data_IF_263830816574
#
_entry.id   IF_263830816574
#
_cell.length_a   1.000
_cell.length_b   1.000
_cell.length_c   1.000
_cell.angle_alpha   90.00
_cell.angle_beta   90.00
_cell.angle_gamma   90.00
#
_symmetry.space_group_name_H-M   'P 1'
#
loop_
_entity.id
_entity.type
_entity.pdbx_description
1 polymer ?
#
# COMPACT_ATOMS: atom_id res chain seq x y z
N UNK A 1 -3.36 19.06 0.46
CA UNK A 1 -3.46 18.07 -0.45
C UNK A 1 -4.39 17.29 -0.97
N UNK A 2 -4.61 17.05 -1.89
CA UNK A 2 -5.56 16.54 -2.66
C UNK A 2 -5.62 14.74 -2.38
N UNK A 3 -6.90 13.88 -2.11
CA UNK A 3 -7.18 13.02 -1.92
C UNK A 3 -7.00 11.98 -2.95
N UNK A 4 -6.18 10.37 -2.61
CA UNK A 4 -5.94 9.52 -3.47
C UNK A 4 -6.18 8.21 -2.95
N UNK A 5 -6.69 7.18 -3.53
CA UNK A 5 -6.99 5.63 -3.83
C UNK A 5 -5.32 5.29 -3.90
N UNK A 6 -4.21 5.44 -2.62
CA UNK A 6 -3.14 4.95 -2.88
C UNK A 6 -2.97 3.32 -3.24
N UNK A 7 -2.86 2.74 -4.41
CA UNK A 7 -2.50 1.62 -4.73
C UNK A 7 -1.13 0.93 -4.36
N UNK A 8 -0.36 0.05 -3.57
CA UNK A 8 0.37 -0.39 -3.39
C UNK A 8 0.69 -2.06 -3.56
N UNK A 9 2.16 -2.49 -4.16
CA UNK A 9 2.91 -3.71 -3.49
C UNK A 9 3.39 -3.43 -1.71
N UNK A 10 3.21 -4.82 -1.51
CA UNK A 10 3.33 -5.05 0.30
C UNK A 10 4.73 -6.21 0.18
N UNK A 11 5.42 -5.76 0.79
CA UNK A 11 6.50 -6.31 1.26
C UNK A 11 6.88 -6.56 2.63
N UNK A 12 6.45 -5.91 3.18
CA UNK A 12 7.41 -5.09 4.99
C UNK A 12 6.04 -4.31 5.20
N UNK A 13 6.03 -4.63 6.77
CA UNK A 13 5.45 -3.62 7.64
C UNK A 13 5.75 -2.53 7.86
N UNK A 14 7.07 -2.24 7.11
CA UNK A 14 7.87 -0.70 7.15
C UNK A 14 6.98 -0.45 6.03
N UNK A 15 6.63 -0.97 5.06
CA UNK A 15 6.09 -0.46 3.80
C UNK A 15 4.57 1.16 4.66
N UNK A 16 4.06 0.24 5.88
CA UNK A 16 3.16 1.59 6.46
C UNK A 16 3.57 2.69 6.97
N UNK A 17 4.54 2.53 7.70
CA UNK A 17 5.64 3.65 7.80
C UNK A 17 6.21 4.60 6.49
N UNK A 18 6.78 3.98 5.83
CA UNK A 18 6.95 4.64 4.69
C UNK A 18 6.24 5.49 3.78
N UNK A 19 5.14 4.83 3.58
CA UNK A 19 3.71 5.48 2.86
C UNK A 19 3.16 6.56 3.70
N UNK A 20 2.90 5.96 5.14
CA UNK A 20 2.62 7.45 6.26
C UNK A 20 3.33 8.53 5.73
N UNK A 21 4.43 8.45 5.74
CA UNK A 21 5.46 9.53 5.87
C UNK A 21 5.16 9.99 4.30
N UNK A 22 5.36 9.13 3.06
CA UNK A 22 5.63 10.23 1.84
C UNK A 22 4.61 10.68 1.67
N UNK A 23 3.14 10.33 2.06
CA UNK A 23 2.17 10.94 2.26
C UNK A 23 1.31 11.46 2.64
N UNK A 24 2.35 11.95 3.79
CA UNK A 24 2.47 12.68 5.50
C UNK A 24 0.91 13.90 5.31
N UNK A 25 1.01 15.07 4.16
CA UNK A 25 0.11 15.74 3.58
C UNK A 25 -1.19 15.53 3.14
N UNK A 26 -1.31 14.30 2.54
CA UNK A 26 -2.59 13.90 1.74
C UNK A 26 -3.41 13.26 3.35
N UNK A 27 -2.78 12.86 4.47
CA UNK A 27 -3.57 12.21 5.68
C UNK A 27 -4.14 10.45 5.11
N UNK A 28 -2.81 9.76 4.87
CA UNK A 28 -3.15 8.56 4.59
C UNK A 28 -3.72 7.70 5.57
N UNK A 29 -5.17 6.40 5.56
CA UNK A 29 -5.79 5.75 5.63
C UNK A 29 -5.34 4.53 5.47
N UNK A 30 -4.90 3.54 6.43
CA UNK A 30 -4.98 1.88 5.73
C UNK A 30 -6.00 1.35 6.00
N UNK A 31 -6.02 0.60 4.90
CA UNK A 31 -6.83 -0.94 5.49
C UNK A 31 -5.19 -1.86 5.75
N UNK A 32 -6.15 -2.01 7.47
CA UNK A 32 -5.21 -3.20 8.10
C UNK A 32 -6.54 -4.01 9.19
N UNK A 33 -5.36 -5.13 9.68
CA UNK A 33 -6.01 -6.39 10.41
C UNK A 33 -6.26 -5.61 11.44
N UNK A 34 -7.20 -5.82 11.98
CA UNK A 34 -8.18 -5.55 13.37
C UNK A 34 -6.85 -6.18 14.67
N UNK A 35 -6.42 -7.03 14.76
CA UNK A 35 -5.33 -7.38 15.48
C UNK A 35 -4.29 -6.87 15.44
N UNK A 36 -3.83 -6.00 14.43
CA UNK A 36 -2.56 -5.13 14.56
C UNK A 36 -2.49 -3.39 15.38
N UNK A 37 -4.29 -3.58 15.38
CA UNK A 37 -4.78 -2.49 16.34
C UNK A 37 -4.29 -2.54 17.89
N UNK A 38 -3.74 -3.76 18.20
CA UNK A 38 -3.65 -3.86 19.78
C UNK A 38 -2.02 -4.69 19.69
N UNK A 39 -1.42 -4.55 18.99
CA UNK A 39 0.03 -5.51 19.68
C UNK A 39 0.71 -4.69 19.28
N UNK A 40 0.81 -3.41 18.75
CA UNK A 40 1.89 -2.55 18.69
C UNK A 40 1.68 -0.75 19.33
N UNK A 41 1.85 -0.33 20.31
CA UNK A 41 1.36 0.44 20.82
C UNK A 41 1.11 2.35 19.73
N UNK A 42 2.01 2.36 19.36
CA UNK A 42 2.29 4.11 18.56
C UNK A 42 1.38 3.28 16.92
N UNK A 43 1.30 2.07 16.45
CA UNK A 43 0.66 2.16 15.59
C UNK A 43 -0.98 1.39 15.90
N UNK A 44 -0.93 1.17 16.84
CA UNK A 44 -2.00 0.49 17.57
C UNK A 44 -2.76 2.28 17.35
N UNK A 45 -2.20 2.99 17.84
CA UNK A 45 -3.07 4.30 18.36
C UNK A 45 -3.32 4.63 17.03
N UNK A 46 -1.98 4.72 16.43
CA UNK A 46 -2.69 5.91 14.90
C UNK A 46 -3.58 4.66 14.24
N UNK A 47 -3.98 3.48 14.26
CA UNK A 47 -5.01 2.92 13.45
C UNK A 47 -6.46 2.88 13.99
N UNK A 48 -6.75 2.96 15.49
CA UNK A 48 -7.93 2.96 16.09
C UNK A 48 -8.17 4.73 16.02
N UNK A 49 -7.51 5.66 16.23
CA UNK A 49 -8.09 7.12 16.47
C UNK A 49 -7.73 8.05 14.82
N UNK A 50 -6.63 7.43 14.14
CA UNK A 50 -6.65 7.89 12.63
C UNK A 50 -7.74 7.67 11.36
N UNK A 51 -8.96 6.58 12.28
CA UNK A 51 -10.07 6.45 10.87
C UNK A 51 -9.09 5.46 9.98
N UNK A 52 -8.40 4.26 9.99
CA UNK A 52 -8.43 3.60 9.38
C UNK A 52 -9.47 2.92 9.03
N UNK A 53 -9.27 1.40 8.30
CA UNK A 53 -10.47 0.45 8.15
C UNK A 53 -9.65 -0.85 8.83
N UNK A 54 -10.72 -0.76 9.84
CA UNK A 54 -9.32 -2.06 10.65
C UNK A 54 -10.77 -3.42 10.08
N UNK A 55 -9.99 -4.64 9.35
CA UNK A 55 -10.84 -5.63 8.98
C UNK A 55 -10.91 -6.74 9.76
N UNK A 56 -11.68 -7.51 9.88
CA UNK A 56 -11.44 -8.86 10.12
C UNK A 56 -11.76 -10.06 8.78
N UNK A 57 -10.24 -10.88 8.58
CA UNK A 57 -10.21 -11.49 7.66
C UNK A 57 -10.86 -13.31 7.12
N UNK A 58 -11.84 -12.98 8.71
CA UNK A 58 -12.30 -13.97 8.96
C UNK A 58 -13.91 -13.72 8.60
N UNK A 59 -14.46 -12.52 9.04
CA UNK A 59 -15.63 -11.97 8.17
C UNK A 59 -15.29 -11.15 7.03
N UNK A 60 -16.02 -11.74 5.93
CA UNK A 60 -15.79 -11.14 4.56
C UNK A 60 -16.92 -9.66 4.50
N UNK A 61 -17.90 -9.97 5.09
CA UNK A 61 -19.03 -9.18 5.15
C UNK A 61 -18.68 -8.07 5.69
N UNK A 62 -17.92 -7.94 7.00
CA UNK A 62 -17.72 -6.93 7.86
C UNK A 62 -15.84 -6.09 7.23
N UNK A 63 -15.41 -7.12 6.91
CA UNK A 63 -14.12 -6.43 5.94
C UNK A 63 -14.59 -5.89 4.90
N UNK A 64 -15.38 -5.62 3.59
CA UNK A 64 -15.89 -5.13 2.28
C UNK A 64 -16.43 -3.85 2.91
N UNK A 65 -17.45 -3.68 4.41
CA UNK A 65 -18.28 -2.09 5.12
C UNK A 65 -17.14 -1.64 5.33
N UNK A 66 -15.86 -1.94 6.18
CA UNK A 66 -15.05 -1.46 6.62
C UNK A 66 -14.04 -0.89 5.35
N UNK A 67 -14.28 -1.22 4.40
CA UNK A 67 -13.40 -0.71 3.37
C UNK A 67 -14.26 -0.05 1.99
N UNK A 68 -15.57 -0.10 2.45
CA UNK A 68 -16.09 0.69 1.67
C UNK A 68 -16.60 2.44 2.36
N UNK A 69 -16.80 1.73 3.54
CA UNK A 69 -16.77 2.78 4.75
C UNK A 69 -15.64 4.12 4.40
N UNK A 70 -14.59 3.24 4.49
CA UNK A 70 -13.06 4.13 4.10
C UNK A 70 -13.27 4.59 3.00
N UNK A 71 -13.28 4.09 2.03
CA UNK A 71 -13.78 4.56 0.06
C UNK A 71 -14.84 5.79 0.63
N UNK A 72 -15.70 6.33 1.37
CA UNK A 72 -16.98 6.84 1.41
C UNK A 72 -16.26 8.14 1.72
N UNK A 73 -15.27 8.50 2.65
CA UNK A 73 -14.76 9.02 3.74
C UNK A 73 -13.28 9.44 2.91
N UNK A 74 -12.66 8.80 2.01
CA UNK A 74 -12.08 9.44 1.19
C UNK A 74 -12.50 10.68 -0.15
N UNK A 75 -13.99 10.05 -0.36
CA UNK A 75 -14.91 10.83 -1.31
C UNK A 75 -15.18 11.83 -0.71
N UNK A 76 -15.69 11.86 1.01
CA UNK A 76 -16.13 13.19 1.29
C UNK A 76 -15.01 14.04 1.64
N UNK A 77 -13.92 13.59 3.18
CA UNK A 77 -13.55 14.50 3.74
C UNK A 77 -11.53 14.64 3.40
N UNK A 78 -11.81 14.30 2.05
CA UNK A 78 -9.88 15.22 1.63
C UNK A 78 -9.28 14.24 2.26
N UNK A 79 -8.75 12.88 2.98
CA UNK A 79 -8.03 11.86 3.30
C UNK A 79 -7.68 11.40 1.84
N UNK A 80 -6.76 10.32 1.95
CA UNK A 80 -6.22 9.03 0.93
C UNK A 80 -6.45 7.62 1.88
N UNK A 81 -6.73 6.76 0.57
CA UNK A 81 -6.72 5.26 1.45
C UNK A 81 -5.23 4.94 0.67
N UNK A 82 -4.77 3.92 1.68
CA UNK A 82 -3.66 2.86 0.97
C UNK A 82 -4.02 1.86 1.08
N UNK A 83 -4.64 0.75 0.23
CA UNK A 83 -4.42 -0.35 -0.25
C UNK A 83 -3.30 -1.19 -0.41
N UNK A 84 -3.32 -2.55 0.35
CA UNK A 84 -2.15 -3.18 -0.25
C UNK A 84 -3.17 -4.38 -1.06
N UNK A 85 -3.61 -4.92 -2.26
CA UNK A 85 -4.60 -5.32 -2.69
C UNK A 85 -4.03 -6.60 -2.55
N UNK A 86 -2.70 -7.19 -2.28
CA UNK A 86 -2.13 -8.68 -2.27
C UNK A 86 -3.14 -8.95 -1.06
N UNK A 87 -3.11 -8.47 0.15
CA UNK A 87 -3.57 -8.54 1.41
C UNK A 87 -3.05 -9.64 2.23
N UNK A 88 -1.34 -10.13 1.92
CA UNK A 88 -0.59 -10.70 2.24
C UNK A 88 0.77 -9.80 2.31
N UNK A 89 1.79 -9.74 2.68
CA UNK A 89 3.13 -9.88 2.18
C UNK A 89 3.80 -10.60 1.49
N UNK A 90 4.44 -10.26 0.57
CA UNK A 90 4.77 -10.78 -0.63
C UNK A 90 6.00 -11.67 -0.18
N UNK A 91 6.45 -12.93 -0.45
CA UNK A 91 7.81 -13.98 -0.10
C UNK A 91 8.57 -13.19 -0.96
N UNK A 92 9.54 -12.68 -0.20
CA UNK A 92 11.19 -12.74 -0.98
C UNK A 92 11.17 -11.33 -1.99
N UNK A 93 9.90 -10.27 -1.83
CA UNK A 93 10.01 -9.02 -2.43
C UNK A 93 8.78 -9.35 -4.07
N UNK A 94 8.54 -10.98 -4.19
CA UNK A 94 7.88 -10.77 -5.02
C UNK A 94 5.88 -10.15 -4.62
N UNK A 95 6.03 -9.82 -5.97
CA UNK A 95 4.05 -9.45 -6.27
C UNK A 95 3.34 -10.63 -6.03
N UNK A 96 2.52 -10.44 -5.40
CA UNK A 96 1.49 -11.63 -5.43
C UNK A 96 0.19 -11.32 -6.06
N UNK A 97 -0.65 -11.96 -6.10
CA UNK A 97 -1.90 -11.95 -6.88
C UNK A 97 -2.75 -10.78 -6.25
N UNK A 98 -3.78 -10.03 -7.12
CA UNK A 98 -4.32 -8.78 -6.36
C UNK A 98 -5.91 -9.69 -5.93
N UNK A 99 -6.15 -9.70 -4.87
CA UNK A 99 -7.25 -9.49 -4.52
C UNK A 99 -9.05 -8.86 -4.77
N UNK A 100 -8.98 -8.79 -5.52
CA UNK A 100 -9.84 -8.00 -6.13
C UNK A 100 -11.22 -7.57 -5.09
N UNK A 101 -12.21 -8.18 -4.22
CA UNK A 101 -12.78 -7.97 -3.65
C UNK A 101 -12.84 -6.53 -2.82
N UNK A 102 -12.03 -6.40 -1.92
CA UNK A 102 -11.52 -5.38 -0.99
C UNK A 102 -11.01 -3.98 -2.08
N UNK A 103 -10.70 -4.02 -2.80
CA UNK A 103 -9.60 -3.32 -3.57
C UNK A 103 -11.04 -2.69 -4.52
N UNK A 104 -12.19 -3.39 -5.03
CA UNK A 104 -13.31 -3.08 -6.20
C UNK A 104 -14.05 -2.18 -4.99
N UNK A 105 -14.32 -2.79 -3.51
CA UNK A 105 -14.95 -2.08 -2.62
C UNK A 105 -14.64 -0.62 -2.14
N UNK A 106 -13.48 -0.39 -2.51
CA UNK A 106 -12.95 0.65 -2.21
C UNK A 106 -12.79 2.08 -3.34
N UNK A 107 -12.65 1.37 -4.12
CA UNK A 107 -12.66 1.34 -5.79
C UNK A 107 -14.43 2.42 -6.39
N UNK A 108 -14.98 1.37 -5.88
CA UNK A 108 -16.76 1.97 -5.91
C UNK A 108 -16.90 2.53 -5.16
N UNK A 109 -16.72 2.99 -3.81
CA UNK A 109 -16.84 4.05 -2.99
C UNK A 109 -16.22 4.96 -3.08
N UNK A 110 -15.49 5.40 -3.41
CA UNK A 110 -14.65 6.85 -4.00
C UNK A 110 -14.30 6.90 -5.16
N UNK A 111 -15.68 6.99 -5.93
CA UNK A 111 -15.48 7.21 -7.48
C UNK A 111 -15.25 8.45 -8.54
N UNK A 112 -14.84 9.55 -7.33
CA UNK A 112 -14.10 10.87 -7.83
C UNK A 112 -12.41 10.40 -8.27
N UNK A 113 -12.35 9.84 -6.86
CA UNK A 113 -11.22 9.71 -6.74
C UNK A 113 -9.97 9.44 -7.28
N UNK A 114 -9.09 10.31 -7.68
CA UNK A 114 -7.80 9.54 -8.35
C UNK A 114 -6.96 8.36 -7.72
N UNK A 115 -6.65 7.80 -8.48
CA UNK A 115 -5.83 6.48 -8.23
C UNK A 115 -4.53 6.76 -8.33
N UNK A 116 -3.52 6.09 -7.39
CA UNK A 116 -2.11 6.29 -7.47
C UNK A 116 -1.22 4.82 -7.52
N UNK A 117 -1.13 4.29 -8.61
CA UNK A 117 -0.38 3.35 -8.13
C UNK A 117 1.10 3.45 -7.65
N UNK A 118 1.86 2.53 -6.67
CA UNK A 118 2.72 2.98 -5.77
C UNK A 118 3.94 1.65 -5.43
N UNK A 119 5.13 1.24 -6.11
CA UNK A 119 5.66 0.36 -6.59
C UNK A 119 6.65 0.27 -4.95
N UNK A 120 7.07 -0.48 -4.42
CA UNK A 120 8.17 -0.70 -3.03
C UNK A 120 8.82 -1.72 -3.57
N UNK A 121 10.40 -1.59 -3.33
CA UNK A 121 11.03 -2.47 -3.53
C UNK A 121 12.04 -2.67 -2.31
N UNK A 122 12.52 -3.88 -1.69
CA UNK A 122 13.84 -3.78 -0.94
C UNK A 122 13.25 -3.72 0.54
N UNK A 123 12.28 -3.33 0.65
CA UNK A 123 11.18 -3.28 2.14
C UNK A 123 11.38 -4.73 2.77
N UNK A 124 11.13 -5.98 1.96
CA UNK A 124 11.01 -7.32 2.51
C UNK A 124 12.70 -7.75 3.20
N UNK A 125 13.38 -6.87 2.42
CA UNK A 125 15.11 -7.78 3.01
C UNK A 125 15.02 -6.77 4.60
N UNK A 126 14.10 -5.95 5.24
CA UNK A 126 14.05 -5.10 6.60
C UNK A 126 13.86 -6.26 7.64
N UNK A 127 13.38 -7.53 7.43
CA UNK A 127 12.61 -7.99 8.31
C UNK A 127 12.94 -9.50 7.85
N UNK A 128 14.08 -9.74 7.09
CA UNK A 128 15.09 -11.22 7.04
C UNK A 128 15.74 -11.92 8.59
N UNK A 129 15.37 -11.04 9.58
CA UNK A 129 15.78 -11.89 10.41
C UNK A 129 14.53 -11.31 12.19
N UNK A 130 13.56 -11.66 11.45
CA UNK A 130 12.31 -11.44 12.36
C UNK A 130 12.29 -10.21 13.38
N UNK A 131 12.44 -9.18 12.44
CA UNK A 131 12.80 -7.63 13.20
C UNK A 131 13.99 -7.49 13.82
N UNK A 132 14.66 -8.45 14.74
CA UNK A 132 16.33 -8.00 14.91
C UNK A 132 17.05 -8.65 14.54
N UNK A 133 18.30 -8.25 14.74
CA UNK A 133 18.58 -6.64 14.16
C UNK A 133 18.00 -6.53 13.09
N UNK A 134 17.88 -4.98 13.27
CA UNK A 134 17.31 -4.86 11.25
C UNK A 134 18.71 -4.64 10.66
N UNK A 135 18.51 -4.79 9.44
CA UNK A 135 20.13 -5.10 8.56
C UNK A 135 20.45 -3.94 7.98
N UNK A 136 21.48 -3.84 8.26
CA UNK A 136 22.14 -1.69 8.47
C UNK A 136 22.36 -2.19 6.83
N UNK A 137 22.07 -0.58 6.23
CA UNK A 137 22.65 -1.08 4.68
C UNK A 137 21.44 -0.67 3.55
N UNK A 138 20.34 -1.27 4.04
CA UNK A 138 19.34 -1.59 3.13
C UNK A 138 18.79 -0.56 2.54
N UNK A 139 18.76 -0.13 0.86
CA UNK A 139 18.41 0.46 0.26
C UNK A 139 16.89 0.09 -0.11
N UNK A 140 15.37 0.75 0.52
CA UNK A 140 14.62 0.45 -0.01
C UNK A 140 14.30 1.70 -0.96
N UNK A 141 13.74 1.27 -1.93
CA UNK A 141 13.18 2.04 -2.72
C UNK A 141 11.68 2.26 -3.26
N UNK A 142 11.22 3.63 -4.02
CA UNK A 142 10.16 3.48 -3.77
C UNK A 142 9.64 4.58 -4.95
N UNK A 143 8.44 3.75 -6.02
CA UNK A 143 8.57 4.62 -7.36
C UNK A 143 6.90 4.96 -7.03
N UNK A 144 6.61 6.45 -6.99
CA UNK A 144 5.28 6.82 -6.90
C UNK A 144 4.57 7.16 -8.60
N UNK A 145 3.75 6.47 -9.05
CA UNK A 145 3.45 6.76 -10.35
C UNK A 145 2.34 8.14 -10.58
N UNK A 146 1.69 8.56 -12.11
CA UNK A 146 1.11 9.44 -11.55
C UNK A 146 -0.29 9.38 -11.64
N UNK A 147 -1.13 10.31 -11.27
CA UNK A 147 -2.42 10.05 -10.64
C UNK A 147 -3.57 9.75 -12.04
N UNK A 148 -4.20 8.24 -11.32
CA UNK A 148 -4.93 7.86 -12.93
C UNK A 148 -6.23 8.24 -12.46
N UNK A 149 -6.95 9.86 -12.94
CA UNK A 149 -7.97 10.17 -13.49
C UNK A 149 -9.44 8.94 -12.83
N UNK A 150 -10.49 9.44 -12.69
CA UNK A 150 -11.67 8.28 -12.25
C UNK A 150 -12.44 8.80 -13.73
N UNK A 151 -13.26 8.29 -14.58
CA UNK A 151 -13.97 8.31 -15.31
C UNK A 151 -14.79 7.21 -14.82
N UNK A 152 -16.51 7.99 -15.48
CA UNK A 152 -17.77 7.28 -14.76
C UNK A 152 -18.20 6.04 -15.12
N UNK A 153 -17.58 5.86 -16.70
CA UNK A 153 -17.84 4.59 -17.20
C UNK A 153 -16.99 3.30 -16.93
N UNK A 154 -15.96 3.61 -15.71
CA UNK A 154 -14.62 2.85 -16.15
C UNK A 154 -15.01 1.54 -15.53
N UNK A 155 -14.23 0.86 -16.33
CA UNK A 155 -14.42 -0.90 -15.49
C UNK A 155 -13.25 -0.68 -14.31
N UNK A 156 -13.74 -1.03 -12.64
CA UNK A 156 -12.86 -1.08 -11.63
C UNK A 156 -12.20 -1.69 -11.81
N UNK A 157 -12.22 -3.10 -12.30
CA UNK A 157 -11.52 -4.15 -12.35
C UNK A 157 -10.56 -4.27 -13.14
N UNK A 158 -10.49 -3.70 -14.57
CA UNK A 158 -9.39 -3.45 -15.52
C UNK A 158 -8.79 -2.47 -14.56
N UNK A 159 -8.71 -1.46 -14.32
CA UNK A 159 -7.95 -0.30 -13.66
C UNK A 159 -7.34 -1.09 -12.74
N UNK A 160 -7.20 -1.69 -11.74
CA UNK A 160 -6.69 -2.63 -11.11
C UNK A 160 -5.43 -3.68 -11.54
N UNK A 161 -6.36 -4.26 -12.57
CA UNK A 161 -4.97 -4.72 -13.13
C UNK A 161 -4.25 -3.65 -14.07
N UNK A 162 -4.60 -2.50 -14.75
CA UNK A 162 -3.60 -1.77 -15.37
C UNK A 162 -2.69 -1.24 -14.60
N UNK A 163 -2.51 -0.83 -12.87
CA UNK A 163 -2.28 -0.48 -11.69
C UNK A 163 -1.15 -1.50 -11.44
N UNK A 164 -1.80 -2.69 -11.61
CA UNK A 164 -1.25 -3.80 -11.10
C UNK A 164 0.18 -4.69 -12.49
N UNK A 165 0.08 -4.43 -13.03
CA UNK A 165 0.92 -4.24 -14.68
C UNK A 165 1.74 -3.68 -14.53
N UNK A 166 1.31 -1.80 -14.24
CA UNK A 166 2.57 -1.02 -13.92
C UNK A 166 3.39 -1.39 -12.75
N UNK A 167 2.92 -1.39 -11.43
CA UNK A 167 3.62 -2.11 -10.09
C UNK A 167 4.90 -3.52 -10.84
N UNK A 168 4.23 -4.14 -11.71
CA UNK A 168 5.02 -5.15 -11.54
C UNK A 168 6.00 -4.71 -13.15
N UNK A 169 6.03 -4.07 -13.95
CA UNK A 169 6.53 -3.75 -14.60
C UNK A 169 7.86 -2.35 -14.37
N UNK A 170 7.22 -1.62 -13.39
CA UNK A 170 8.19 -0.79 -12.02
C UNK A 170 9.09 -2.16 -11.31
N UNK A 171 8.72 -2.85 -10.66
CA UNK A 171 9.40 -3.75 -9.92
C UNK A 171 10.89 -4.53 -10.93
N UNK A 172 9.98 -4.59 -12.17
CA UNK A 172 10.73 -5.16 -12.69
C UNK A 172 12.26 -4.27 -13.29
N UNK A 173 11.88 -3.28 -13.71
CA UNK A 173 12.86 -1.75 -14.03
C UNK A 173 13.65 -1.45 -12.44
N UNK A 174 13.30 -1.54 -11.33
CA UNK A 174 13.93 -1.15 -10.52
C UNK A 174 14.59 -1.94 -10.15
N UNK A 175 15.01 -3.56 -10.67
CA UNK A 175 15.66 -4.83 -10.21
C UNK A 175 16.73 -4.94 -11.04
N UNK A 176 16.20 -4.88 -12.27
CA UNK A 176 17.38 -4.43 -13.39
C UNK A 176 18.52 -3.01 -13.16
N UNK A 177 17.97 -1.84 -12.70
CA UNK A 177 18.88 -0.67 -12.28
C UNK A 177 19.76 -1.06 -11.40
N UNK A 178 19.51 -2.47 -9.81
CA UNK A 178 19.96 -2.73 -8.98
C UNK A 178 21.00 -3.70 -9.52
N UNK A 179 21.20 -4.48 -10.05
CA UNK A 179 21.25 -5.66 -10.73
C UNK A 179 22.81 -4.88 -11.61
N UNK A 180 22.39 -3.75 -12.09
CA UNK A 180 23.44 -3.22 -12.82
C UNK A 180 24.14 -1.78 -12.41
N UNK A 181 24.08 -1.05 -11.24
CA UNK A 181 24.41 -0.55 -10.49
C UNK A 181 25.90 -1.23 -10.14
N UNK A 182 27.10 -0.39 -10.14
CA UNK A 182 28.33 -1.77 -9.14
C UNK A 182 27.90 -1.30 -7.67
N UNK A 183 28.97 -2.40 -7.11
CA UNK A 183 28.84 -2.62 -5.83
C UNK A 183 29.72 -1.27 -5.16
N UNK A 184 29.22 0.16 -4.48
CA UNK A 184 29.71 0.96 -4.00
C UNK A 184 30.28 0.45 -2.46
N UNK A 185 31.59 -0.22 -2.48
CA UNK A 185 32.17 -0.63 -1.44
C UNK A 185 32.42 0.90 -0.83
N UNK A 186 31.51 0.92 0.17
CA UNK A 186 31.80 2.18 1.42
C UNK A 186 33.22 1.91 1.86
N UNK A 187 34.60 3.08 1.30
CA UNK A 187 35.44 3.37 1.93
C UNK A 187 35.09 3.80 3.29
N UNK A 188 35.90 2.78 4.34
CA UNK A 188 35.73 3.21 6.16
C UNK A 188 36.67 4.51 6.12
#
# INVERSE_FOLDING_TARGET
>A
GHPYLIVANHQSIFDIVLLGHLFFTNFPKFVSKRELARRIPSVSYNLRSGGSALIDRDDAAQALEAIAALGRRVERNRVSAVIFPEGTRGRVGELGAFKQRGSLALLAAAPSTSVVPVTIENSWRLMRANFLPIPFGVRVSVRIGDPIPRRSDENHARLLEQVREEIAANLAEMRGAQRAAPLRVAAR
#
